data_IF_375101164063
#
_entry.id   IF_375101164063
#
_cell.length_a   1.000
_cell.length_b   1.000
_cell.length_c   1.000
_cell.angle_alpha   90.00
_cell.angle_beta   90.00
_cell.angle_gamma   90.00
#
_symmetry.space_group_name_H-M   'P 1'
#
loop_
_entity.id
_entity.type
_entity.pdbx_description
1 polymer ?
#
# COMPACT_ATOMS: atom_id res chain seq x y z
N UNK A 1 -18.89 -32.74 12.00
CA UNK A 1 -16.83 -31.68 11.94
C UNK A 1 -17.03 -30.18 11.76
N UNK A 2 -16.57 -29.59 12.21
CA UNK A 2 -16.72 -28.28 11.72
C UNK A 2 -16.01 -28.07 10.06
N UNK A 3 -16.66 -27.06 9.08
CA UNK A 3 -16.28 -27.19 7.81
C UNK A 3 -14.90 -26.02 7.67
N UNK A 4 -13.50 -26.59 7.61
CA UNK A 4 -12.79 -25.41 7.49
C UNK A 4 -12.90 -24.91 6.61
N UNK A 5 -12.74 -22.85 6.50
CA UNK A 5 -12.75 -22.54 5.85
C UNK A 5 -11.60 -21.38 5.72
N UNK A 6 -10.79 -21.00 4.53
CA UNK A 6 -10.05 -19.49 4.39
C UNK A 6 -10.13 -18.87 3.72
N UNK A 7 -9.96 -17.53 4.17
CA UNK A 7 -10.14 -16.37 3.62
C UNK A 7 -9.27 -15.97 2.74
N UNK A 8 -9.43 -15.00 1.72
CA UNK A 8 -8.50 -14.68 1.15
C UNK A 8 -7.93 -13.67 2.08
N UNK A 9 -5.82 -13.58 1.72
CA UNK A 9 -5.00 -12.63 2.27
C UNK A 9 -4.50 -11.44 1.78
N UNK A 10 -4.83 -10.02 1.87
CA UNK A 10 -3.93 -9.15 1.60
C UNK A 10 -3.17 -8.32 2.34
N UNK A 11 -1.66 -8.25 1.28
CA UNK A 11 -0.87 -7.01 2.38
C UNK A 11 -0.99 -5.33 1.82
N UNK A 12 -0.68 -4.47 2.65
CA UNK A 12 -0.49 -3.47 2.30
C UNK A 12 0.41 -2.68 2.14
N UNK A 13 1.58 -3.44 2.11
CA UNK A 13 3.15 -2.83 2.22
C UNK A 13 3.66 -3.70 3.55
N UNK A 14 5.17 -3.05 3.44
CA UNK A 14 5.91 -3.91 4.87
C UNK A 14 6.53 -2.86 5.05
N UNK A 15 7.77 -2.51 6.21
CA UNK A 15 8.55 -1.80 6.64
C UNK A 15 9.66 -2.36 7.09
N UNK A 16 10.19 -3.34 6.07
CA UNK A 16 11.16 -3.41 6.28
C UNK A 16 12.76 -2.44 7.21
N UNK A 17 13.28 -3.04 7.64
CA UNK A 17 14.55 -2.65 8.52
C UNK A 17 15.70 -2.27 7.71
N UNK A 18 16.59 -1.54 7.39
CA UNK A 18 17.65 -0.83 7.01
C UNK A 18 18.71 -1.87 7.63
N UNK A 19 19.27 -2.48 6.38
CA UNK A 19 20.21 -3.22 6.44
C UNK A 19 21.44 -2.85 6.60
N UNK A 20 22.72 -3.85 7.88
CA UNK A 20 23.82 -3.18 7.51
C UNK A 20 24.65 -3.25 6.26
N UNK A 21 25.58 -2.57 6.32
CA UNK A 21 26.74 -2.36 5.19
C UNK A 21 26.96 -3.38 4.68
N UNK A 22 27.38 -4.79 5.35
CA UNK A 22 27.89 -5.89 4.93
C UNK A 22 26.84 -6.93 4.43
N UNK A 23 25.41 -6.96 4.66
CA UNK A 23 24.50 -7.29 4.37
C UNK A 23 24.06 -6.84 3.19
N UNK A 24 23.62 -5.47 3.02
CA UNK A 24 23.87 -4.69 1.51
C UNK A 24 24.90 -5.29 0.27
N UNK A 25 25.70 -5.30 0.17
CA UNK A 25 26.87 -5.20 0.07
C UNK A 25 26.81 -6.85 -0.45
N UNK A 26 26.66 -7.48 0.00
CA UNK A 26 26.73 -9.20 -0.66
C UNK A 26 25.64 -9.10 -1.19
N UNK A 27 24.11 -8.78 -1.06
CA UNK A 27 23.11 -8.96 -1.38
C UNK A 27 23.18 -7.92 -3.09
N UNK A 28 24.00 -6.91 -3.05
CA UNK A 28 24.13 -6.39 -4.44
C UNK A 28 25.19 -7.20 -4.99
N UNK A 29 26.08 -7.52 -4.51
CA UNK A 29 27.16 -8.76 -5.29
C UNK A 29 26.04 -9.60 -6.10
N UNK A 30 25.36 -10.30 -5.33
CA UNK A 30 24.51 -11.38 -6.15
C UNK A 30 23.35 -10.82 -7.09
N UNK A 31 23.37 -8.99 -7.14
CA UNK A 31 22.21 -8.30 -7.63
C UNK A 31 22.91 -7.47 -8.94
N UNK A 32 24.45 -8.02 -9.39
CA UNK A 32 25.18 -7.31 -10.38
C UNK A 32 24.19 -7.72 -11.84
N UNK A 33 24.50 -5.93 -12.43
CA UNK A 33 23.80 -5.82 -13.84
C UNK A 33 22.68 -5.27 -13.47
N UNK A 34 21.84 -4.68 -12.28
CA UNK A 34 20.57 -4.22 -12.16
C UNK A 34 20.86 -3.31 -11.23
N UNK A 35 19.90 -2.18 -11.21
CA UNK A 35 19.87 -1.95 -9.90
C UNK A 35 19.48 -2.20 -8.80
N UNK A 36 20.26 -1.92 -7.86
CA UNK A 36 20.88 -3.01 -6.53
C UNK A 36 20.82 -1.84 -5.85
N UNK A 37 19.90 -1.11 -4.76
CA UNK A 37 20.34 0.13 -3.59
C UNK A 37 19.67 -0.35 -2.61
N UNK A 38 20.01 0.52 -1.84
CA UNK A 38 19.12 0.35 -0.42
C UNK A 38 17.58 0.28 -0.79
N UNK A 39 16.91 0.89 -1.69
CA UNK A 39 15.41 1.10 -1.98
C UNK A 39 14.54 0.00 -2.60
N UNK A 40 15.93 -0.75 -3.40
CA UNK A 40 15.45 -1.74 -4.42
C UNK A 40 15.60 -3.46 -3.35
N UNK A 41 16.63 -3.52 -2.43
CA UNK A 41 16.76 -4.23 -1.85
C UNK A 41 15.29 -4.03 -0.74
N UNK A 42 15.09 -3.04 0.15
CA UNK A 42 13.73 -2.67 0.99
C UNK A 42 12.34 -3.55 0.18
N UNK A 43 12.28 -3.00 -1.22
CA UNK A 43 11.18 -3.63 -1.98
C UNK A 43 11.46 -5.12 -1.90
N UNK A 44 12.76 -5.96 -2.43
CA UNK A 44 12.66 -7.22 -2.25
C UNK A 44 12.09 -7.78 -0.75
N UNK A 45 12.96 -7.43 0.13
CA UNK A 45 12.53 -7.70 1.48
C UNK A 45 11.37 -7.48 1.66
N UNK A 46 10.42 -6.27 1.42
CA UNK A 46 8.81 -6.21 1.59
C UNK A 46 7.82 -7.13 1.48
N UNK A 47 8.68 -7.99 0.21
CA UNK A 47 7.76 -8.53 -1.13
C UNK A 47 8.08 -10.25 -0.77
N UNK A 48 9.39 -10.24 -0.62
CA UNK A 48 9.97 -12.00 -0.23
C UNK A 48 8.99 -12.65 0.85
N UNK A 49 8.96 -12.29 2.53
CA UNK A 49 7.99 -13.02 2.92
C UNK A 49 6.83 -13.00 2.66
N UNK A 50 6.22 -12.08 2.02
CA UNK A 50 4.80 -12.29 1.70
C UNK A 50 4.54 -13.66 0.67
N UNK A 51 5.19 -13.88 -0.59
CA UNK A 51 5.40 -14.58 -1.67
C UNK A 51 5.78 -15.81 -0.73
N UNK A 52 6.47 -15.75 0.20
CA UNK A 52 6.73 -17.31 0.87
C UNK A 52 5.72 -17.99 1.98
N UNK A 53 5.06 -16.77 2.66
CA UNK A 53 4.01 -16.89 3.48
C UNK A 53 2.30 -17.21 2.85
N UNK A 54 2.78 -17.41 1.32
CA UNK A 54 1.36 -17.67 0.33
C UNK A 54 0.78 -16.51 0.32
N UNK A 55 1.08 -15.08 0.16
CA UNK A 55 -0.37 -14.12 0.19
C UNK A 55 -0.70 -14.28 -0.88
N UNK A 56 -2.20 -14.24 -0.62
CA UNK A 56 -3.24 -13.96 -1.65
C UNK A 56 -2.65 -12.87 -2.65
N UNK A 57 -3.31 -11.79 -2.13
CA UNK A 57 -2.49 -10.35 -3.02
C UNK A 57 -1.46 -9.78 -2.28
N UNK A 58 -0.36 -9.83 -3.05
CA UNK A 58 0.73 -9.62 -2.34
C UNK A 58 0.79 -7.84 -2.45
N UNK A 59 2.04 -7.25 -1.92
CA UNK A 59 2.10 -5.74 -1.91
C UNK A 59 3.84 -5.32 -1.53
N UNK A 60 4.48 -5.44 -2.33
CA UNK A 60 6.18 -5.19 -2.46
C UNK A 60 5.60 -3.41 -1.52
N UNK A 61 6.68 -2.78 -1.14
CA UNK A 61 6.78 -1.57 -0.55
C UNK A 61 6.52 -1.32 0.83
N UNK A 62 6.06 -0.03 0.72
CA UNK A 62 6.07 0.72 2.39
C UNK A 62 5.94 2.25 2.57
N UNK A 63 6.10 3.13 3.07
CA UNK A 63 6.43 4.25 3.22
C UNK A 63 8.05 4.90 2.99
N UNK A 64 8.67 4.07 3.20
CA UNK A 64 9.85 3.88 2.73
C UNK A 64 10.02 4.49 1.40
N UNK A 65 9.44 3.64 0.63
CA UNK A 65 9.15 3.80 -0.85
C UNK A 65 9.38 5.40 -1.29
N UNK A 66 9.02 6.49 0.04
CA UNK A 66 9.38 7.81 -0.20
C UNK A 66 10.80 8.43 -1.00
N UNK A 67 11.50 7.84 -0.49
CA UNK A 67 12.82 8.44 -0.93
C UNK A 67 13.33 8.34 -2.48
N UNK A 68 12.65 6.75 -2.80
CA UNK A 68 12.16 6.91 -4.52
C UNK A 68 11.39 7.49 -5.07
N UNK A 69 10.66 7.78 -4.62
CA UNK A 69 9.80 9.10 -5.21
C UNK A 69 10.16 10.34 -5.32
N UNK A 70 11.07 10.65 -4.37
CA UNK A 70 11.80 11.76 -4.23
C UNK A 70 12.57 11.97 -5.82
N UNK A 71 13.86 11.02 -5.29
CA UNK A 71 14.43 10.67 -6.61
C UNK A 71 13.73 10.86 -7.98
N UNK A 72 13.32 10.49 -8.04
CA UNK A 72 12.25 10.75 -9.85
C UNK A 72 11.69 12.26 -10.03
N UNK A 73 10.93 13.13 -8.75
CA UNK A 73 10.83 14.18 -9.27
C UNK A 73 11.44 15.07 -9.40
N UNK A 74 12.15 15.59 -10.41
CA UNK A 74 12.79 17.10 -10.84
C UNK A 74 11.86 17.74 -10.82
N UNK A 75 12.21 19.27 -10.21
CA UNK A 75 11.40 20.25 -9.89
C UNK A 75 11.58 20.15 -8.25
N UNK A 76 12.14 19.75 -7.36
CA UNK A 76 12.12 19.49 -6.14
C UNK A 76 13.62 19.68 -5.32
N UNK A 77 13.74 20.72 -4.76
CA UNK A 77 15.15 20.68 -3.79
C UNK A 77 14.74 20.70 -2.40
N UNK A 78 15.54 19.82 -1.90
CA UNK A 78 14.97 19.84 -0.06
C UNK A 78 13.69 19.50 0.49
N UNK A 79 12.69 19.04 -0.22
CA UNK A 79 11.49 19.20 0.07
C UNK A 79 10.56 20.06 -0.62
N UNK A 80 11.14 20.91 -1.12
CA UNK A 80 10.35 21.95 -1.68
C UNK A 80 10.29 22.04 -3.15
N UNK A 81 8.98 22.01 -3.75
CA UNK A 81 8.55 22.69 -4.87
C UNK A 81 9.48 24.09 -5.37
N UNK A 82 10.21 23.65 -6.40
CA UNK A 82 11.26 25.24 -6.45
C UNK A 82 10.66 25.30 -8.31
N UNK A 83 10.14 24.37 -8.57
CA UNK A 83 10.10 24.53 -10.14
C UNK A 83 9.02 23.38 -10.50
N UNK A 84 8.52 23.62 -11.99
CA UNK A 84 7.99 22.75 -12.39
C UNK A 84 8.28 21.07 -12.25
N UNK A 85 7.26 20.59 -11.79
CA UNK A 85 7.33 19.01 -11.41
C UNK A 85 7.38 18.01 -12.84
N UNK A 86 8.36 17.49 -12.74
CA UNK A 86 8.84 16.24 -13.97
C UNK A 86 8.95 14.87 -13.38
N UNK A 87 8.75 13.78 -13.83
CA UNK A 87 9.21 12.32 -13.46
C UNK A 87 9.95 11.80 -14.23
N UNK A 88 11.13 11.65 -13.92
CA UNK A 88 12.26 10.45 -14.51
C UNK A 88 11.86 9.17 -13.91
N UNK A 89 11.52 8.19 -14.50
CA UNK A 89 11.27 6.73 -14.04
C UNK A 89 11.83 5.46 -14.66
N UNK A 90 13.10 5.60 -14.95
CA UNK A 90 13.71 4.51 -14.91
C UNK A 90 14.21 3.62 -14.26
N UNK A 91 14.63 4.40 -12.74
CA UNK A 91 14.59 3.13 -11.15
C UNK A 91 13.54 2.90 -11.01
N UNK A 92 12.33 3.42 -11.22
CA UNK A 92 11.05 3.03 -10.70
C UNK A 92 10.37 1.86 -11.71
N UNK A 93 10.71 1.82 -12.71
CA UNK A 93 10.33 0.84 -13.78
C UNK A 93 11.22 -0.18 -13.29
N UNK A 94 12.41 -0.14 -12.90
CA UNK A 94 13.22 -1.39 -12.45
C UNK A 94 12.87 -1.91 -11.29
N UNK A 95 12.80 -1.00 -10.41
CA UNK A 95 12.01 -1.92 -8.95
C UNK A 95 10.64 -2.57 -9.49
N UNK A 96 9.79 -1.98 -10.22
CA UNK A 96 8.37 -2.57 -10.66
C UNK A 96 8.68 -3.92 -11.43
N UNK A 97 9.57 -3.89 -12.21
CA UNK A 97 10.48 -5.30 -13.34
C UNK A 97 10.58 -5.93 -11.79
N UNK A 98 11.64 -5.61 -11.00
CA UNK A 98 11.74 -6.73 -10.02
C UNK A 98 10.74 -7.25 -9.22
N UNK A 99 9.27 -6.61 -8.92
CA UNK A 99 8.44 -7.01 -8.10
C UNK A 99 7.44 -7.95 -8.80
N UNK A 100 7.78 -7.88 -10.29
CA UNK A 100 6.56 -8.45 -10.91
C UNK A 100 7.73 -9.85 -11.68
N UNK A 101 8.92 -9.71 -11.64
CA UNK A 101 9.48 -11.21 -11.67
C UNK A 101 9.66 -12.09 -10.18
N UNK A 102 9.64 -11.23 -9.13
CA UNK A 102 9.36 -12.19 -7.89
C UNK A 102 8.18 -12.64 -7.96
N UNK A 103 6.93 -11.78 -7.96
CA UNK A 103 5.61 -12.25 -8.11
C UNK A 103 4.69 -11.32 -8.82
N UNK A 104 4.04 -12.17 -9.88
CA UNK A 104 3.55 -11.81 -10.40
C UNK A 104 2.14 -11.42 -9.94
N UNK A 105 1.46 -10.63 -10.44
CA UNK A 105 0.21 -10.06 -9.49
C UNK A 105 0.38 -9.47 -8.53
N UNK A 106 1.23 -8.40 -8.17
CA UNK A 106 1.71 -7.98 -6.99
C UNK A 106 1.20 -6.65 -7.22
N UNK A 107 0.96 -5.60 -5.94
CA UNK A 107 0.36 -4.47 -5.85
C UNK A 107 1.83 -3.89 -5.30
N UNK A 108 2.07 -2.62 -5.70
CA UNK A 108 2.94 -1.78 -4.88
C UNK A 108 2.40 -1.10 -3.78
N UNK A 109 3.03 -0.43 -2.66
CA UNK A 109 2.92 0.11 -1.38
C UNK A 109 3.71 1.61 -1.77
N UNK A 110 3.08 2.79 -1.43
CA UNK A 110 4.17 3.86 -1.50
C UNK A 110 3.38 4.77 -0.29
N UNK A 111 3.89 5.99 -0.04
CA UNK A 111 3.34 6.92 0.66
C UNK A 111 2.15 7.90 -0.40
N UNK A 112 1.02 8.18 0.30
CA UNK A 112 0.78 9.32 -0.51
C UNK A 112 1.18 10.48 -0.60
N UNK A 113 0.30 11.46 -2.05
CA UNK A 113 1.28 12.91 -2.17
C UNK A 113 1.71 13.71 -1.14
N UNK A 114 0.72 13.90 -0.09
CA UNK A 114 0.54 14.76 1.45
C UNK A 114 1.77 14.36 2.43
N UNK A 115 2.26 13.24 2.31
CA UNK A 115 2.86 12.18 3.22
C UNK A 115 4.52 12.77 2.74
N UNK A 116 4.82 12.80 1.39
CA UNK A 116 5.99 13.41 0.86
C UNK A 116 6.51 14.38 1.87
N UNK A 117 5.50 15.34 2.25
CA UNK A 117 5.90 16.47 2.69
C UNK A 117 6.25 17.53 2.09
N UNK A 118 6.29 17.58 0.83
CA UNK A 118 7.04 18.77 -0.10
C UNK A 118 5.69 19.59 0.24
N UNK A 119 6.55 21.00 0.43
CA UNK A 119 6.13 22.44 0.52
C UNK A 119 6.18 23.09 -1.02
N UNK A 120 4.56 22.97 -1.43
CA UNK A 120 5.19 24.08 -2.70
C UNK A 120 5.71 26.12 -2.26
N UNK A 121 6.80 26.28 -2.81
CA UNK A 121 7.04 27.17 -3.40
C UNK A 121 7.02 27.78 -4.57
N UNK A 122 6.42 27.69 -5.55
CA UNK A 122 6.65 27.57 -6.89
C UNK A 122 4.95 27.41 -7.70
N UNK A 123 4.04 27.28 -7.46
CA UNK A 123 2.86 27.32 -8.16
C UNK A 123 2.20 28.24 -7.02
N UNK A 124 2.26 28.44 -5.81
CA UNK A 124 2.02 29.09 -5.04
C UNK A 124 0.14 29.23 -5.49
N UNK A 125 -0.37 28.60 -5.52
CA UNK A 125 -1.93 27.68 -5.59
C UNK A 125 -2.33 26.44 -5.29
N UNK A 126 -2.62 26.13 -4.24
CA UNK A 126 -3.00 24.32 -3.97
C UNK A 126 -4.09 23.93 -5.03
N UNK A 127 -4.79 24.43 -5.58
CA UNK A 127 -5.61 23.59 -6.50
C UNK A 127 -3.79 23.08 -7.44
N UNK A 128 -3.30 24.19 -8.51
CA UNK A 128 -2.48 23.98 -9.11
C UNK A 128 -1.16 23.33 -8.78
N UNK A 129 -0.76 23.34 -7.35
CA UNK A 129 -0.26 22.51 -6.75
C UNK A 129 -1.06 21.05 -6.59
N UNK A 130 -1.53 20.61 -5.89
CA UNK A 130 -2.21 19.50 -6.00
C UNK A 130 -2.42 19.11 -7.31
N UNK A 131 -2.79 19.37 -8.69
CA UNK A 131 -2.76 18.94 -9.50
C UNK A 131 -1.12 18.49 -10.20
N UNK A 132 -0.66 19.28 -10.02
CA UNK A 132 0.92 18.53 -10.19
C UNK A 132 1.43 17.92 -9.47
N UNK A 133 1.00 17.37 -8.85
CA UNK A 133 1.83 16.43 -7.58
C UNK A 133 0.92 15.00 -8.23
N UNK A 134 -0.28 15.55 -8.06
CA UNK A 134 -1.57 14.16 -8.61
C UNK A 134 -1.02 13.56 -9.95
N UNK A 135 -0.30 14.53 -10.85
CA UNK A 135 0.00 14.33 -12.27
C UNK A 135 1.27 13.34 -11.87
N UNK A 136 2.03 13.89 -11.28
CA UNK A 136 2.99 12.87 -11.08
C UNK A 136 2.50 11.92 -10.49
N UNK A 137 2.22 11.44 -10.02
CA UNK A 137 1.79 10.43 -8.78
C UNK A 137 1.35 9.34 -10.25
N UNK A 138 0.43 9.56 -10.87
CA UNK A 138 -0.33 9.37 -12.44
C UNK A 138 0.44 8.58 -12.93
N UNK A 139 1.94 9.58 -13.39
CA UNK A 139 2.69 9.11 -14.25
C UNK A 139 3.23 7.72 -13.72
N UNK A 140 4.10 7.92 -12.77
CA UNK A 140 4.75 7.25 -12.02
C UNK A 140 4.10 5.74 -11.53
N UNK A 141 2.67 5.60 -11.30
CA UNK A 141 1.88 4.65 -10.86
C UNK A 141 1.97 4.00 -12.65
N UNK A 142 1.21 4.68 -13.82
CA UNK A 142 1.36 4.20 -14.41
C UNK A 142 1.94 3.31 -14.88
N UNK A 143 3.82 3.70 -15.22
CA UNK A 143 5.11 3.62 -15.44
C UNK A 143 5.17 1.90 -15.01
N UNK A 144 5.04 1.73 -13.33
CA UNK A 144 4.81 0.56 -12.94
C UNK A 144 3.81 -0.38 -13.24
N UNK A 145 2.60 0.04 -13.83
CA UNK A 145 1.75 -1.16 -14.63
C UNK A 145 2.08 -1.26 -15.38
N UNK A 146 2.64 -0.63 -16.51
CA UNK A 146 2.95 -0.74 -17.72
C UNK A 146 4.48 -1.75 -18.24
N UNK A 147 4.91 -2.16 -16.69
CA UNK A 147 6.17 -3.14 -16.24
C UNK A 147 5.51 -4.20 -15.89
N UNK A 148 3.90 -4.06 -15.04
CA UNK A 148 3.17 -5.10 -14.96
C UNK A 148 2.77 -5.57 -13.06
N UNK A 149 3.01 -4.26 -12.89
CA UNK A 149 2.31 -4.30 -11.43
C UNK A 149 1.13 -4.04 -11.42
N UNK A 150 0.00 -4.81 -10.39
CA UNK A 150 -1.66 -4.79 -10.95
C UNK A 150 -2.55 -3.57 -10.63
N UNK A 151 -1.62 -2.58 -9.26
CA UNK A 151 -2.38 -1.40 -8.71
C UNK A 151 -1.19 -1.25 -7.54
N UNK A 152 -2.12 0.06 -6.91
CA UNK A 152 -0.96 1.43 -6.12
C UNK A 152 -1.59 0.68 -4.90
N UNK A 153 -1.11 0.40 -3.54
CA UNK A 153 -1.71 1.21 -2.07
C UNK A 153 -1.23 2.25 -1.85
N UNK A 154 -1.77 3.38 -1.56
CA UNK A 154 -1.22 4.75 -1.36
C UNK A 154 -1.47 5.05 0.33
N UNK A 155 -0.42 5.10 0.62
CA UNK A 155 -0.33 4.40 2.52
C UNK A 155 -0.29 6.06 2.88
N UNK A 156 -1.34 6.13 4.30
CA UNK A 156 -1.22 7.73 4.46
C UNK A 156 -2.24 7.45 6.40
N UNK A 157 -1.45 8.76 6.74
CA UNK A 157 -1.81 9.32 7.36
C UNK A 157 -2.94 10.22 8.05
N UNK A 158 -3.13 10.77 7.10
CA UNK A 158 -4.88 11.47 6.96
C UNK A 158 -5.19 11.60 5.61
N UNK A 159 -6.67 11.97 5.03
CA UNK A 159 -7.18 12.37 4.22
C UNK A 159 -7.01 13.24 3.35
N UNK A 160 -6.28 14.15 2.11
CA UNK A 160 -5.90 15.27 1.45
C UNK A 160 -7.67 14.69 0.42
N UNK A 161 -9.04 15.25 0.61
CA UNK A 161 -9.90 15.33 -0.15
C UNK A 161 -9.30 15.37 -2.30
N UNK A 162 -8.44 16.18 -2.28
CA UNK A 162 -7.89 16.59 -3.41
C UNK A 162 -7.38 15.30 -4.10
N UNK A 163 -6.58 14.67 -3.07
CA UNK A 163 -5.56 13.76 -3.39
C UNK A 163 -6.66 12.65 -3.60
N UNK A 164 -7.59 12.13 -2.92
CA UNK A 164 -8.14 11.03 -2.60
C UNK A 164 -9.21 11.17 -4.01
N UNK A 165 -9.83 12.19 -4.50
CA UNK A 165 -11.34 12.60 -5.69
C UNK A 165 -9.69 12.37 -6.90
N UNK A 166 -8.51 12.52 -6.59
CA UNK A 166 -7.92 12.87 -7.95
C UNK A 166 -7.20 11.57 -8.32
N UNK A 167 -7.00 10.36 -7.28
CA UNK A 167 -5.84 9.53 -7.41
C UNK A 167 -6.60 8.06 -7.29
N UNK A 168 -7.85 8.02 -6.45
CA UNK A 168 -8.51 7.04 -5.80
C UNK A 168 -8.99 6.39 -6.82
N UNK A 169 -9.34 4.97 -7.38
CA UNK A 169 -9.48 4.28 -8.45
C UNK A 169 -9.38 2.45 -8.41
N UNK A 170 -9.96 2.48 -9.64
CA UNK A 170 -9.96 0.50 -9.56
C UNK A 170 -8.80 -0.12 -9.55
N UNK A 171 -7.35 0.90 -9.27
CA UNK A 171 -6.12 0.32 -9.60
C UNK A 171 -5.26 0.58 -8.48
N UNK A 172 -5.54 1.96 -7.64
CA UNK A 172 -5.22 2.70 -6.49
C UNK A 172 -6.13 2.81 -5.25
N UNK A 173 -5.89 2.09 -4.06
CA UNK A 173 -6.23 1.81 -2.78
C UNK A 173 -6.00 2.52 -1.81
N UNK A 174 -6.47 3.84 -1.42
CA UNK A 174 -5.94 4.22 -0.20
C UNK A 174 -6.14 3.80 1.02
N UNK A 175 -4.92 3.06 1.85
CA UNK A 175 -4.56 2.47 3.15
C UNK A 175 -4.42 3.52 4.30
N UNK A 176 -5.59 3.78 4.94
CA UNK A 176 -4.81 4.54 6.17
C UNK A 176 -5.07 3.47 7.33
N UNK A 177 -4.19 3.22 8.07
CA UNK A 177 -3.41 1.89 9.22
C UNK A 177 -4.58 1.97 10.54
N UNK A 178 -5.11 3.04 10.76
CA UNK A 178 -5.79 3.54 12.26
C UNK A 178 -6.75 4.63 11.21
N UNK A 179 -7.91 4.22 10.44
CA UNK A 179 -9.09 5.42 10.63
C UNK A 179 -9.71 5.71 11.43
N UNK A 180 -10.25 7.03 11.88
CA UNK A 180 -11.38 7.72 12.70
C UNK A 180 -12.81 7.59 11.89
N UNK A 181 -13.95 7.50 12.56
CA UNK A 181 -14.96 8.10 11.82
C UNK A 181 -15.21 8.64 10.36
N UNK A 182 -14.66 10.08 10.81
CA UNK A 182 -14.42 10.99 9.61
C UNK A 182 -13.32 10.15 8.43
N UNK A 183 -12.25 9.74 8.86
CA UNK A 183 -11.61 9.19 7.85
C UNK A 183 -11.89 8.14 7.29
N UNK A 184 -13.43 7.35 7.31
CA UNK A 184 -13.76 6.12 7.25
C UNK A 184 -14.79 6.37 5.97
N UNK A 185 -15.51 7.70 6.53
CA UNK A 185 -16.51 8.48 5.41
C UNK A 185 -15.98 8.65 4.35
N UNK A 186 -15.04 9.55 4.58
CA UNK A 186 -14.03 10.18 3.47
C UNK A 186 -13.59 8.90 2.38
N UNK A 187 -13.12 7.76 2.77
CA UNK A 187 -12.54 6.90 2.32
C UNK A 187 -14.09 5.94 1.75
N UNK A 188 -14.51 5.61 2.59
CA UNK A 188 -16.15 5.31 1.38
C UNK A 188 -16.97 5.90 0.50
N UNK A 189 -17.01 7.25 0.43
CA UNK A 189 -17.19 8.36 -0.34
C UNK A 189 -16.52 7.88 -2.36
N UNK A 190 -15.08 7.71 -1.68
CA UNK A 190 -14.05 7.34 -2.88
C UNK A 190 -13.95 5.95 -3.26
N UNK A 191 -14.07 4.90 -2.16
CA UNK A 191 -13.91 3.43 -2.77
C UNK A 191 -14.76 2.98 -1.96
N UNK A 192 -15.60 1.78 -3.08
CA UNK A 192 -16.12 0.63 -2.08
C UNK A 192 -15.62 -0.45 -1.14
N UNK A 193 -14.39 0.12 -0.91
CA UNK A 193 -13.40 -1.02 -0.48
C UNK A 193 -12.66 0.13 0.60
N UNK A 194 -12.66 -0.94 1.83
CA UNK A 194 -11.74 -0.44 3.18
C UNK A 194 -11.27 -1.20 3.71
N UNK A 195 -9.73 -0.76 4.45
CA UNK A 195 -9.07 -1.76 5.14
C UNK A 195 -8.99 -0.92 6.97
N UNK A 196 -9.70 -1.89 7.51
CA UNK A 196 -10.07 -1.07 9.02
C UNK A 196 -9.08 -2.57 10.03
N UNK A 197 -8.53 -2.27 11.41
CA UNK A 197 -8.55 -3.08 12.33
C UNK A 197 -9.94 -3.54 12.93
N UNK A 198 -9.38 -4.82 13.72
CA UNK A 198 -10.84 -5.45 13.98
C UNK A 198 -11.36 -4.30 15.17
N UNK A 199 -10.78 -3.28 15.60
CA UNK A 199 -11.55 -2.53 17.21
C UNK A 199 -11.79 -1.47 16.09
N UNK A 200 -12.29 -1.30 15.03
CA UNK A 200 -13.16 -0.48 14.29
C UNK A 200 -14.37 -1.02 13.29
N UNK A 201 -14.53 -2.50 13.47
CA UNK A 201 -15.51 -3.36 12.72
C UNK A 201 -16.75 -2.62 12.82
N UNK A 202 -16.79 -2.34 14.07
CA UNK A 202 -18.14 -2.03 14.66
C UNK A 202 -18.77 -0.78 14.07
N UNK A 203 -17.87 0.37 13.77
CA UNK A 203 -17.84 1.69 13.53
C UNK A 203 -18.06 1.85 12.30
N UNK A 204 -17.39 1.11 11.47
CA UNK A 204 -17.24 0.38 10.03
C UNK A 204 -18.89 0.23 9.47
N UNK A 205 -19.52 -0.81 10.27
CA UNK A 205 -21.12 -1.46 9.64
C UNK A 205 -21.96 -0.50 10.47
N UNK A 206 -21.89 0.07 11.36
CA UNK A 206 -22.18 1.20 11.71
C UNK A 206 -22.88 2.14 10.48
N UNK A 207 -21.71 2.49 9.29
CA UNK A 207 -21.67 3.30 8.23
C UNK A 207 -22.47 2.87 7.06
N UNK A 208 -22.87 1.39 6.85
CA UNK A 208 -23.81 0.45 6.17
C UNK A 208 -24.81 1.26 5.59
N UNK A 209 -25.46 2.28 6.65
CA UNK A 209 -27.22 2.50 6.47
C UNK A 209 -26.49 4.15 4.83
N UNK A 210 -25.39 4.70 5.09
CA UNK A 210 -25.47 5.52 4.36
C UNK A 210 -24.45 5.16 3.13
N UNK A 211 -23.34 4.32 3.48
CA UNK A 211 -22.20 4.24 2.23
C UNK A 211 -22.49 2.28 2.22
N UNK A 212 -22.00 2.53 0.89
CA UNK A 212 -21.57 0.95 0.17
C UNK A 212 -20.59 0.58 0.57
N UNK A 213 -20.62 -0.55 1.15
CA UNK A 213 -19.68 -1.13 1.45
C UNK A 213 -19.47 -2.49 1.24
N UNK A 214 -18.37 -3.06 -0.10
CA UNK A 214 -19.00 -4.07 -0.88
C UNK A 214 -17.41 -5.25 -0.89
N UNK A 215 -16.29 -4.98 -0.18
CA UNK A 215 -14.96 -5.63 0.27
C UNK A 215 -14.69 -4.77 1.76
N UNK A 216 -14.64 -5.87 2.50
CA UNK A 216 -13.96 -5.30 3.77
C UNK A 216 -12.42 -6.18 4.26
N UNK A 217 -11.15 -5.36 4.43
CA UNK A 217 -10.01 -5.82 4.95
C UNK A 217 -9.47 -5.51 6.21
N UNK A 218 -9.96 -7.01 6.94
CA UNK A 218 -9.61 -7.18 8.52
C UNK A 218 -8.02 -7.18 8.94
N UNK A 219 -7.71 -5.89 9.22
CA UNK A 219 -6.51 -5.38 9.57
C UNK A 219 -5.59 -6.60 10.75
N UNK A 220 -5.14 -7.33 10.72
CA UNK A 220 -4.69 -8.40 11.80
C UNK A 220 -5.67 -9.06 12.00
N UNK A 221 -6.82 -9.81 11.60
CA UNK A 221 -7.94 -10.31 12.04
C UNK A 221 -7.95 -11.42 12.71
N UNK A 222 -8.78 -11.28 13.94
CA UNK A 222 -8.99 -12.21 14.90
C UNK A 222 -10.24 -13.27 14.13
N UNK A 223 -10.26 -14.22 15.24
CA UNK A 223 -11.50 -15.03 15.31
C UNK A 223 -12.71 -13.95 15.16
N UNK A 224 -12.97 -13.29 16.50
CA UNK A 224 -13.72 -12.29 16.78
C UNK A 224 -14.30 -11.74 15.62
N UNK A 225 -13.54 -10.71 14.49
CA UNK A 225 -13.50 -9.97 14.36
C UNK A 225 -13.99 -10.59 13.00
N UNK A 226 -13.46 -11.94 12.17
CA UNK A 226 -14.22 -12.44 11.81
C UNK A 226 -15.39 -12.98 11.64
N UNK A 227 -16.67 -13.41 12.87
CA UNK A 227 -17.48 -13.59 13.11
C UNK A 227 -17.88 -12.38 12.96
N UNK A 228 -17.72 -10.96 13.91
CA UNK A 228 -18.11 -10.14 13.67
C UNK A 228 -18.48 -9.77 12.26
N UNK A 229 -17.49 -9.79 11.34
CA UNK A 229 -17.39 -9.34 9.83
C UNK A 229 -18.86 -10.66 9.13
N UNK A 230 -18.99 -11.80 9.17
CA UNK A 230 -19.78 -12.51 8.58
C UNK A 230 -21.45 -12.19 9.10
N UNK A 231 -21.87 -11.33 10.10
CA UNK A 231 -22.63 -11.06 10.54
C UNK A 231 -23.76 -10.05 9.56
N UNK A 232 -22.45 -9.33 8.75
CA UNK A 232 -22.60 -8.23 7.62
C UNK A 232 -22.58 -8.28 6.31
N UNK A 233 -21.79 -9.58 6.28
CA UNK A 233 -21.03 -9.41 5.25
C UNK A 233 -21.07 -11.22 4.32
N UNK A 234 -20.88 -11.29 3.31
CA UNK A 234 -20.73 -12.45 2.37
C UNK A 234 -19.34 -13.00 2.82
N UNK A 235 -18.82 -14.18 2.79
CA UNK A 235 -17.62 -14.92 2.68
C UNK A 235 -16.70 -13.92 2.00
N UNK A 236 -16.76 -13.87 0.37
CA UNK A 236 -16.19 -13.18 -0.54
C UNK A 236 -16.02 -12.13 -0.36
N UNK A 237 -16.62 -11.33 0.63
CA UNK A 237 -16.57 -9.58 0.36
C UNK A 237 -15.97 -9.67 1.96
N UNK A 238 -15.21 -10.45 2.52
CA UNK A 238 -13.96 -10.11 4.15
C UNK A 238 -12.56 -10.78 2.90
N UNK A 239 -11.77 -10.05 3.39
CA UNK A 239 -10.07 -10.62 3.25
C UNK A 239 -9.41 -10.26 4.49
N UNK A 240 -8.38 -11.12 5.44
CA UNK A 240 -7.53 -10.94 5.77
C UNK A 240 -6.74 -9.93 5.73
N UNK A 241 -6.52 -8.88 5.91
CA UNK A 241 -5.57 -7.95 5.59
C UNK A 241 -3.84 -7.73 6.61
N UNK A 242 -3.02 -7.58 6.23
CA UNK A 242 -1.58 -6.63 6.62
C UNK A 242 -0.82 -6.35 6.63
N UNK A 243 -0.34 -5.29 7.11
CA UNK A 243 0.76 -4.43 7.37
C UNK A 243 2.12 -5.04 8.08
N UNK A 244 2.89 -5.09 7.83
CA UNK A 244 3.72 -5.51 8.74
C UNK A 244 5.00 -4.03 8.86
N UNK A 245 4.43 -3.67 9.76
CA UNK A 245 4.94 -1.91 10.24
C UNK A 245 6.61 -2.22 10.71
N UNK A 246 6.25 -3.73 11.70
CA UNK A 246 7.09 -3.49 13.24
C UNK A 246 8.26 -4.50 12.94
N UNK A 247 8.30 -4.79 11.11
CA UNK A 247 9.47 -6.05 10.73
C UNK A 247 9.28 -7.10 11.28
N UNK A 248 8.40 -7.51 11.54
CA UNK A 248 8.39 -8.83 12.40
C UNK A 248 8.53 -10.29 11.76
N UNK A 249 9.35 -10.93 11.65
CA UNK A 249 9.59 -12.22 10.47
C UNK A 249 8.68 -12.81 10.20
N UNK A 250 7.91 -13.49 11.46
CA UNK A 250 6.37 -14.44 11.37
C UNK A 250 5.25 -14.03 10.75
N UNK A 251 5.26 -12.71 10.67
CA UNK A 251 4.33 -11.74 10.45
C UNK A 251 2.91 -12.45 9.37
N UNK A 252 3.60 -12.20 8.49
CA UNK A 252 2.71 -12.92 7.31
C UNK A 252 2.51 -14.62 7.14
N UNK A 253 3.05 -15.16 7.99
CA UNK A 253 2.87 -16.87 8.20
C UNK A 253 1.74 -16.81 9.04
N UNK A 254 1.74 -16.01 10.22
CA UNK A 254 0.40 -15.70 11.39
C UNK A 254 -0.73 -15.29 10.55
N UNK A 255 -0.53 -14.67 9.79
CA UNK A 255 -1.72 -13.92 9.45
C UNK A 255 -2.54 -14.99 8.37
N UNK A 256 -1.91 -15.53 7.52
CA UNK A 256 -2.13 -16.77 6.59
C UNK A 256 -2.63 -17.78 7.28
N UNK A 257 -1.96 -18.50 8.76
CA UNK A 257 -2.97 -19.05 9.88
C UNK A 257 -4.30 -18.61 10.91
N UNK A 258 -4.07 -17.06 10.81
CA UNK A 258 -5.46 -16.70 11.14
C UNK A 258 -6.06 -16.37 10.15
N UNK A 259 -6.16 -16.59 8.82
CA UNK A 259 -7.03 -15.88 8.06
C UNK A 259 -8.22 -17.70 7.81
N UNK A 260 -7.67 -18.48 8.55
CA UNK A 260 -9.00 -20.10 8.58
C UNK A 260 -9.92 -19.76 9.52
N UNK A 261 -11.09 -19.93 9.54
CA UNK A 261 -11.95 -20.35 10.51
C UNK A 261 -13.09 -21.96 9.92
N UNK A 262 -13.58 -21.77 11.45
CA UNK A 262 -14.43 -22.69 11.21
C UNK A 262 -15.94 -22.53 11.18
N UNK A 263 -16.68 -23.56 10.52
CA UNK A 263 -18.41 -23.30 10.53
C UNK A 263 -19.16 -23.83 10.97
#
# INVERSE_FOLDING_TARGET
MAKRHVLPTRAFGAEPGTPDVSTLAAWIAEHKGRLADIMTWRVDQSLAPQAEASITMPCAGGTFYRDRILSCLQGVTGRKATGELHVDTPDIIEDAAGIVVRKKGAWCAMPAPHALGIRDEYYEDELEWNDAICSAYRTIMRAMRDTGVVGHVLITDSLVPAELASLAGKNVFYFHPSPDTRSLEQLLDRQWQVAVPADRLSRLFALKEEYTIRKVFIIDADAAAISLARQHLDPDQIVCGGYNSRNEEDYWKDLVARAVYES
#
